data_IF_682482528503
#
_entry.id   IF_682482528503
#
_cell.length_a   1.000
_cell.length_b   1.000
_cell.length_c   1.000
_cell.angle_alpha   90.00
_cell.angle_beta   90.00
_cell.angle_gamma   90.00
#
_symmetry.space_group_name_H-M   'P 1'
#
loop_
_entity.id
_entity.type
_entity.pdbx_description
1 polymer ?
#
# COMPACT_ATOMS: atom_id res chain seq x y z
N UNK A 1 -15.58 -33.94 -32.58
CA UNK A 1 -15.72 -32.52 -31.78
C UNK A 1 -15.74 -32.75 -30.13
N UNK A 2 -14.30 -31.55 -29.68
CA UNK A 2 -14.28 -31.84 -28.27
C UNK A 2 -14.47 -30.61 -27.66
N UNK A 3 -15.48 -30.76 -27.02
CA UNK A 3 -16.49 -29.85 -26.35
C UNK A 3 -15.65 -28.11 -25.91
N UNK A 4 -15.79 -27.37 -26.68
CA UNK A 4 -15.47 -26.28 -25.56
C UNK A 4 -15.49 -25.53 -25.26
N UNK A 5 -16.38 -26.09 -23.99
CA UNK A 5 -16.96 -25.51 -22.82
C UNK A 5 -16.10 -25.43 -21.56
N UNK A 6 -14.73 -26.45 -21.68
CA UNK A 6 -13.85 -26.35 -20.52
C UNK A 6 -12.95 -26.15 -20.96
N UNK A 7 -12.36 -24.71 -21.81
CA UNK A 7 -11.29 -23.88 -21.42
C UNK A 7 -11.76 -23.05 -20.34
N UNK A 8 -10.99 -23.62 -19.31
CA UNK A 8 -11.17 -22.62 -18.23
C UNK A 8 -10.40 -21.18 -19.05
N UNK A 9 -10.29 -19.86 -18.81
CA UNK A 9 -9.68 -19.08 -19.08
C UNK A 9 -8.20 -18.84 -18.50
N UNK A 10 -7.41 -18.86 -19.48
CA UNK A 10 -5.87 -18.83 -18.91
C UNK A 10 -5.89 -17.71 -17.44
N UNK A 11 -5.11 -18.50 -16.63
CA UNK A 11 -5.64 -17.19 -15.74
C UNK A 11 -4.58 -16.00 -15.84
N UNK A 12 -4.90 -14.95 -15.77
CA UNK A 12 -4.30 -13.76 -16.38
C UNK A 12 -3.37 -13.41 -15.76
N UNK A 13 -2.05 -13.24 -16.61
CA UNK A 13 -0.20 -12.84 -16.26
C UNK A 13 -0.05 -11.89 -15.52
N UNK A 14 0.12 -11.94 -14.52
CA UNK A 14 0.61 -10.70 -13.37
C UNK A 14 1.31 -10.04 -14.30
N UNK A 15 1.32 -8.97 -13.85
CA UNK A 15 1.86 -8.16 -15.19
C UNK A 15 2.66 -6.31 -13.58
N UNK A 16 4.08 -6.34 -13.97
CA UNK A 16 4.32 -5.36 -12.91
C UNK A 16 4.85 -4.39 -13.79
N UNK A 17 3.81 -2.86 -13.46
CA UNK A 17 4.40 -1.76 -14.09
C UNK A 17 5.03 -1.21 -12.50
N UNK A 18 6.45 -0.18 -13.46
CA UNK A 18 7.18 0.76 -12.54
C UNK A 18 7.06 1.98 -12.51
N UNK A 19 6.63 2.33 -11.82
CA UNK A 19 6.65 3.96 -11.59
C UNK A 19 5.30 4.40 -12.86
N UNK A 20 4.19 3.95 -12.54
CA UNK A 20 2.68 3.87 -13.83
C UNK A 20 2.65 5.07 -13.43
N UNK A 21 2.13 6.49 -13.83
CA UNK A 21 1.42 7.58 -13.92
C UNK A 21 0.08 7.03 -12.97
N UNK A 22 -0.24 7.64 -11.84
CA UNK A 22 -1.50 7.80 -11.32
C UNK A 22 -2.32 9.43 -11.37
N UNK A 23 -3.29 9.07 -12.35
CA UNK A 23 -4.21 9.80 -13.45
C UNK A 23 -5.56 9.85 -12.56
N UNK A 24 -6.23 11.77 -12.57
CA UNK A 24 -7.58 11.80 -12.95
C UNK A 24 -7.86 12.70 -13.80
N UNK A 25 -8.97 11.83 -14.68
CA UNK A 25 -9.52 12.58 -15.59
C UNK A 25 -9.87 13.87 -15.71
N UNK A 26 -10.08 14.19 -14.52
CA UNK A 26 -10.50 15.22 -13.91
C UNK A 26 -9.48 16.38 -13.88
N UNK A 27 -7.94 16.28 -13.87
CA UNK A 27 -6.87 16.92 -13.01
C UNK A 27 -6.48 17.56 -14.82
N UNK A 28 -6.05 18.45 -14.62
CA UNK A 28 -4.85 18.38 -15.67
C UNK A 28 -3.45 18.13 -15.90
N UNK A 29 -3.30 18.20 -14.24
CA UNK A 29 -1.93 17.16 -14.04
C UNK A 29 -2.01 16.02 -13.23
N UNK A 30 -1.42 14.93 -13.57
CA UNK A 30 -0.71 13.82 -12.92
C UNK A 30 -0.92 13.72 -11.40
N UNK A 31 -1.90 12.62 -10.99
CA UNK A 31 -2.14 12.76 -9.51
C UNK A 31 -0.36 12.82 -8.96
N UNK A 32 0.36 11.46 -9.18
CA UNK A 32 1.57 10.92 -8.62
C UNK A 32 2.29 9.66 -10.10
N UNK A 33 2.88 9.55 -9.23
CA UNK A 33 4.02 8.22 -9.72
C UNK A 33 3.98 6.84 -8.81
N UNK A 34 3.21 6.09 -8.52
CA UNK A 34 2.93 4.62 -7.95
C UNK A 34 4.46 3.82 -8.08
N UNK A 35 4.92 3.81 -7.12
CA UNK A 35 5.89 3.13 -7.35
C UNK A 35 6.19 1.34 -7.92
N UNK A 36 5.61 0.33 -7.67
CA UNK A 36 4.52 -0.25 -8.16
C UNK A 36 3.46 -0.82 -8.24
N UNK A 37 2.81 -0.74 -9.90
CA UNK A 37 1.44 -1.07 -9.62
C UNK A 37 1.24 -3.09 -10.30
N UNK A 38 0.62 -3.87 -9.86
CA UNK A 38 0.49 -5.18 -10.12
C UNK A 38 -0.90 -5.59 -10.55
N UNK A 39 -1.06 -5.65 -11.77
CA UNK A 39 -2.18 -6.08 -12.47
C UNK A 39 -2.31 -7.33 -12.88
N UNK A 40 -3.19 -8.28 -12.28
CA UNK A 40 -3.66 -8.97 -11.87
C UNK A 40 -5.19 -10.05 -12.64
N UNK A 41 -5.53 -8.85 -13.48
CA UNK A 41 -6.75 -9.24 -14.08
C UNK A 41 -6.57 -8.94 -15.74
N UNK A 42 -7.70 -9.24 -16.53
CA UNK A 42 -7.08 -9.14 -17.90
C UNK A 42 -7.83 -7.72 -18.66
N UNK A 43 -8.62 -6.80 -17.31
CA UNK A 43 -9.24 -5.50 -17.29
C UNK A 43 -8.53 -4.61 -17.17
N UNK A 44 -7.09 -4.54 -16.45
CA UNK A 44 -6.56 -3.65 -15.44
C UNK A 44 -7.32 -2.48 -14.62
N UNK A 45 -8.72 -3.11 -14.17
CA UNK A 45 -9.70 -2.00 -13.71
C UNK A 45 -9.07 -2.52 -11.87
N UNK A 46 -8.46 -4.42 -11.32
CA UNK A 46 -8.42 -4.36 -10.40
C UNK A 46 -7.03 -4.86 -10.61
N UNK A 47 -6.21 -3.77 -9.38
CA UNK A 47 -4.89 -4.05 -9.49
C UNK A 47 -4.49 -3.99 -7.97
N UNK A 48 -2.74 -4.53 -7.60
CA UNK A 48 -2.44 -3.92 -6.40
C UNK A 48 -1.44 -2.58 -6.46
N UNK A 49 -1.68 -1.60 -6.02
CA UNK A 49 -0.55 -1.06 -5.34
C UNK A 49 0.53 -0.67 -4.62
N UNK A 50 1.84 -0.54 -4.67
CA UNK A 50 2.52 -0.91 -3.57
C UNK A 50 3.41 0.83 -3.21
N UNK A 51 4.03 1.42 -2.70
CA UNK A 51 4.52 2.37 -2.10
C UNK A 51 5.65 1.94 -1.70
N UNK A 52 6.67 2.27 -2.15
CA UNK A 52 7.78 2.55 -1.56
C UNK A 52 8.27 3.57 -0.43
N UNK A 53 9.25 3.55 0.35
CA UNK A 53 9.95 4.05 1.39
C UNK A 53 10.51 3.93 1.98
N UNK A 54 12.40 4.53 2.27
CA UNK A 54 13.48 4.02 3.28
C UNK A 54 12.73 4.25 4.52
N UNK A 55 13.54 3.63 5.22
CA UNK A 55 12.82 3.75 6.89
C UNK A 55 14.15 3.30 7.74
N UNK A 56 14.46 3.94 9.06
CA UNK A 56 15.73 3.59 9.43
C UNK A 56 14.96 3.34 11.21
N UNK A 57 15.66 2.74 12.05
CA UNK A 57 14.98 2.10 13.58
C UNK A 57 15.78 3.73 13.96
N UNK A 58 16.19 4.58 13.84
CA UNK A 58 16.57 5.66 14.67
C UNK A 58 15.94 7.26 13.98
N UNK A 59 15.40 7.56 12.92
CA UNK A 59 15.15 8.69 12.46
C UNK A 59 13.87 8.76 11.93
N UNK A 60 13.53 9.83 13.04
CA UNK A 60 11.69 9.94 12.60
C UNK A 60 11.36 10.49 11.79
N UNK A 61 12.20 11.55 11.08
CA UNK A 61 12.03 11.78 9.58
C UNK A 61 11.36 11.07 8.72
N UNK A 62 12.25 9.97 8.54
CA UNK A 62 11.85 8.63 7.36
C UNK A 62 10.29 8.23 7.88
N UNK A 63 9.90 7.91 9.04
CA UNK A 63 8.84 7.87 9.52
C UNK A 63 8.02 8.55 9.63
N UNK A 64 7.95 9.45 9.11
CA UNK A 64 6.96 11.14 9.18
C UNK A 64 6.99 10.98 7.76
N UNK A 65 7.77 10.48 6.75
CA UNK A 65 7.40 10.39 4.73
C UNK A 65 7.23 8.94 4.92
N UNK A 66 7.05 7.99 5.38
CA UNK A 66 6.31 6.92 5.27
C UNK A 66 5.12 7.14 5.62
N UNK A 67 4.45 7.82 6.50
CA UNK A 67 3.25 8.34 6.58
C UNK A 67 2.74 9.15 6.10
N UNK A 68 2.91 10.24 6.36
CA UNK A 68 2.46 11.45 5.44
C UNK A 68 2.93 11.61 3.70
N UNK A 69 4.12 10.78 2.71
CA UNK A 69 4.07 10.85 1.29
C UNK A 69 3.98 9.28 1.08
N UNK A 70 3.70 8.70 2.19
CA UNK A 70 3.22 7.36 1.80
C UNK A 70 1.32 6.75 1.65
N UNK A 71 1.46 6.65 3.35
CA UNK A 71 0.51 5.78 4.04
C UNK A 71 -0.89 7.33 3.23
N UNK A 72 -1.03 8.56 3.21
CA UNK A 72 -1.83 9.79 3.39
C UNK A 72 -2.15 9.50 1.37
N UNK A 73 -1.45 8.78 0.89
CA UNK A 73 -1.65 8.85 -1.07
C UNK A 73 -2.58 7.65 -0.58
N UNK A 74 -2.80 6.76 0.05
CA UNK A 74 -3.64 5.66 0.17
C UNK A 74 -4.85 6.47 0.40
N UNK A 75 -4.54 7.10 1.49
CA UNK A 75 -5.68 8.25 2.34
C UNK A 75 -6.75 8.62 1.50
N UNK A 76 -6.01 9.60 0.76
CA UNK A 76 -6.51 10.73 -0.07
C UNK A 76 -7.26 9.84 -1.36
N UNK A 77 -7.09 9.02 -1.62
CA UNK A 77 -7.25 7.92 -2.77
C UNK A 77 -6.72 7.77 -3.76
N UNK A 78 -5.30 8.86 -3.92
CA UNK A 78 -4.21 9.48 -5.26
C UNK A 78 -4.22 7.83 -5.36
N UNK A 79 -3.51 6.86 -5.00
CA UNK A 79 -3.09 5.77 -4.99
C UNK A 79 -4.17 4.37 -4.21
N UNK A 80 -4.96 3.68 -5.56
CA UNK A 80 -5.83 2.59 -5.46
C UNK A 80 -6.91 2.96 -4.96
N UNK A 81 -7.67 4.21 -5.75
CA UNK A 81 -8.99 4.52 -5.11
C UNK A 81 -10.03 3.44 -5.45
N UNK A 82 -10.88 2.68 -4.33
CA UNK A 82 -11.77 2.17 -4.50
C UNK A 82 -11.52 0.82 -4.20
N UNK A 83 -10.01 0.68 -4.44
CA UNK A 83 -9.66 -0.63 -4.25
C UNK A 83 -9.27 -1.51 -2.56
N UNK A 84 -9.75 -2.47 -2.03
CA UNK A 84 -9.38 -2.97 -0.83
C UNK A 84 -8.28 -2.76 -0.37
N UNK A 85 -7.33 -3.15 -1.02
CA UNK A 85 -6.20 -3.20 -0.04
C UNK A 85 -4.97 -2.48 -1.29
N UNK A 86 -3.96 -1.96 -0.68
CA UNK A 86 -2.61 -1.21 -0.80
C UNK A 86 -1.55 -2.08 0.21
N UNK A 87 0.21 -1.50 -0.48
CA UNK A 87 1.13 -2.20 0.20
C UNK A 87 1.88 -0.51 0.30
N UNK A 88 2.45 -0.87 1.64
CA UNK A 88 3.53 0.31 2.33
C UNK A 88 4.52 -0.29 2.34
N UNK A 89 5.67 -0.38 1.90
CA UNK A 89 6.82 -1.20 1.77
C UNK A 89 7.98 -0.29 1.94
N UNK A 90 8.48 -0.89 3.34
CA UNK A 90 9.72 0.04 4.04
C UNK A 90 10.64 -0.57 3.80
N UNK A 91 11.54 0.30 2.85
CA UNK A 91 13.35 -0.45 2.76
C UNK A 91 14.11 0.25 4.31
N UNK A 92 14.37 -1.13 4.48
CA UNK A 92 15.17 -0.58 6.95
C UNK A 92 16.57 -0.66 6.18
N UNK A 93 16.84 0.58 6.11
CA UNK A 93 18.36 0.89 5.78
C UNK A 93 19.30 0.99 6.72
N UNK A 94 18.76 0.93 8.03
CA UNK A 94 19.39 0.93 9.57
C UNK A 94 18.53 0.16 10.54
N UNK A 95 19.02 -0.51 11.21
CA UNK A 95 18.07 -1.16 12.57
C UNK A 95 17.25 -2.57 11.74
N UNK A 96 16.53 -2.96 13.15
CA UNK A 96 15.50 -3.42 13.24
C UNK A 96 14.36 -3.04 12.57
N UNK A 97 13.94 -4.15 11.69
CA UNK A 97 12.78 -4.08 10.90
C UNK A 97 11.40 -3.90 12.12
N UNK A 98 11.60 -4.29 13.48
CA UNK A 98 10.53 -4.38 14.24
C UNK A 98 10.66 -2.65 14.98
N UNK A 99 11.51 -2.25 15.22
CA UNK A 99 11.55 -0.81 15.78
C UNK A 99 11.36 -0.16 14.44
N UNK A 100 11.80 -0.68 13.35
CA UNK A 100 10.73 0.81 12.34
C UNK A 100 9.27 0.77 12.29
N UNK A 101 8.95 -0.42 12.27
CA UNK A 101 7.43 -0.67 12.72
C UNK A 101 6.62 -0.51 13.53
N UNK A 102 7.33 -0.17 14.66
CA UNK A 102 6.69 0.33 15.96
C UNK A 102 6.95 2.24 15.43
N UNK A 103 7.92 2.54 15.27
CA UNK A 103 8.31 4.17 14.88
C UNK A 103 7.01 4.28 13.91
N UNK A 104 6.44 3.70 12.56
CA UNK A 104 5.93 4.25 11.56
C UNK A 104 4.17 4.08 12.95
N UNK A 105 4.52 3.18 13.32
CA UNK A 105 3.03 2.58 14.31
C UNK A 105 2.80 3.60 15.40
N UNK A 106 3.82 4.74 15.85
CA UNK A 106 3.61 5.35 16.79
C UNK A 106 3.56 6.80 16.22
N UNK A 107 4.29 7.21 14.78
CA UNK A 107 3.77 8.02 13.72
C UNK A 107 2.67 8.30 13.42
N UNK A 108 1.60 6.67 13.00
CA UNK A 108 0.73 6.98 12.51
C UNK A 108 -0.55 6.97 13.36
N UNK A 109 -0.28 7.11 14.88
CA UNK A 109 -1.27 7.03 15.95
C UNK A 109 -1.29 9.01 16.43
N UNK A 110 -0.20 9.58 15.58
CA UNK A 110 0.19 11.23 16.34
C UNK A 110 -0.36 11.81 15.42
N UNK A 111 -0.83 11.25 13.67
CA UNK A 111 -0.90 12.38 12.83
C UNK A 111 -1.88 12.80 12.69
N UNK A 112 -2.90 13.36 12.43
CA UNK A 112 -4.09 13.53 12.06
C UNK A 112 -5.15 12.69 11.48
N UNK A 113 -6.10 12.69 11.81
CA UNK A 113 -6.80 11.52 11.36
C UNK A 113 -7.55 12.22 9.39
N UNK A 114 -7.97 13.35 9.57
CA UNK A 114 -7.89 13.92 8.40
C UNK A 114 -6.87 13.79 7.34
N UNK A 115 -6.07 13.58 7.33
CA UNK A 115 -4.69 13.39 6.56
C UNK A 115 -4.70 12.20 5.78
N UNK A 116 -4.65 11.31 7.49
CA UNK A 116 -4.55 9.35 7.23
C UNK A 116 -5.77 8.58 6.90
N UNK A 117 -7.09 9.44 7.30
CA UNK A 117 -7.64 8.05 7.20
C UNK A 117 -8.10 7.41 8.19
N UNK A 118 -7.06 7.14 9.58
CA UNK A 118 -6.84 5.85 9.78
C UNK A 118 -7.45 5.72 10.79
N UNK A 119 -8.44 4.51 10.84
CA UNK A 119 -9.31 3.90 11.75
C UNK A 119 -8.36 3.61 13.34
N UNK A 120 -8.06 4.71 13.81
CA UNK A 120 -8.02 3.62 15.40
C UNK A 120 -8.17 2.44 15.83
N UNK A 121 -9.51 2.10 15.54
CA UNK A 121 -10.32 1.28 16.53
C UNK A 121 -10.01 0.15 15.86
N UNK A 122 -9.47 0.15 14.63
CA UNK A 122 -9.00 -1.42 13.88
C UNK A 122 -7.54 -1.42 14.27
N UNK A 123 -7.11 -0.20 14.55
CA UNK A 123 -5.14 -0.03 14.65
C UNK A 123 -4.32 -0.44 14.14
N UNK A 124 -3.27 -0.88 14.71
CA UNK A 124 -2.04 -1.18 14.02
C UNK A 124 -2.16 -2.72 14.21
N UNK A 125 -2.41 -3.60 12.94
CA UNK A 125 -2.98 -5.35 13.61
C UNK A 125 -1.26 -5.71 13.19
N UNK A 126 -0.59 -6.71 13.88
CA UNK A 126 -0.05 -7.96 13.18
C UNK A 126 -0.48 -9.01 12.24
N UNK A 127 -0.03 -9.18 11.37
CA UNK A 127 -0.50 -10.47 10.24
C UNK A 127 0.49 -11.10 10.11
N UNK A 128 0.98 -12.20 10.50
CA UNK A 128 1.97 -13.08 10.58
C UNK A 128 1.18 -14.37 9.43
N UNK A 129 0.15 -14.23 8.16
CA UNK A 129 -0.76 -15.17 7.61
C UNK A 129 0.04 -14.76 6.30
N UNK A 130 0.01 -13.85 5.75
CA UNK A 130 0.27 -13.13 4.66
C UNK A 130 1.58 -14.23 4.11
N UNK A 131 2.46 -14.21 4.38
CA UNK A 131 3.75 -14.76 3.71
C UNK A 131 4.46 -15.24 4.83
N UNK A 132 4.62 -16.57 4.80
CA UNK A 132 5.13 -17.18 6.36
C UNK A 132 6.53 -16.61 6.40
N UNK A 133 7.26 -16.67 7.10
CA UNK A 133 8.26 -16.07 7.62
C UNK A 133 8.63 -14.71 7.84
N UNK A 134 8.30 -13.49 6.95
CA UNK A 134 7.85 -12.74 7.21
C UNK A 134 6.86 -11.85 8.12
N UNK A 135 6.85 -10.81 9.18
CA UNK A 135 6.27 -9.94 9.76
C UNK A 135 5.40 -9.09 9.01
N UNK A 136 4.33 -8.92 8.73
CA UNK A 136 3.82 -7.75 8.27
C UNK A 136 2.55 -7.06 9.69
N UNK A 137 2.03 -6.34 8.84
CA UNK A 137 1.46 -5.30 9.71
C UNK A 137 -0.27 -4.77 8.96
N UNK A 138 -0.68 -4.74 9.20
CA UNK A 138 -2.39 -4.19 8.54
C UNK A 138 -3.04 -2.93 9.26
N UNK A 139 -3.19 -2.06 8.69
CA UNK A 139 -3.96 -1.12 9.27
C UNK A 139 -5.05 -0.56 8.03
N UNK A 140 -6.39 0.08 8.98
CA UNK A 140 -7.58 0.89 8.24
C UNK A 140 -7.81 2.10 7.76
N UNK A 141 -7.84 2.65 6.44
CA UNK A 141 -7.67 4.02 6.47
C UNK A 141 -8.93 4.19 5.37
N UNK A 142 -9.95 5.37 6.01
CA UNK A 142 -11.27 5.88 4.90
C UNK A 142 -10.35 6.52 4.01
N UNK A 143 -10.77 6.53 2.64
CA UNK A 143 -10.89 7.44 1.40
C UNK A 143 -11.20 8.31 1.37
N UNK A 144 -11.12 9.61 1.25
CA UNK A 144 -12.32 10.87 1.35
C UNK A 144 -12.33 10.69 -0.28
N UNK A 145 -12.09 10.82 -1.28
CA UNK A 145 -12.38 10.85 -2.34
C UNK A 145 -13.41 9.65 -2.93
N UNK A 146 -12.78 8.64 -2.83
CA UNK A 146 -13.56 7.42 -2.90
C UNK A 146 -14.54 6.86 -2.38
N UNK A 147 -14.92 7.27 -1.24
CA UNK A 147 -15.91 7.11 0.17
C UNK A 147 -15.89 5.84 0.52
N UNK A 148 -14.20 4.99 0.26
CA UNK A 148 -14.38 3.73 0.60
C UNK A 148 -13.47 3.44 1.63
N UNK A 149 -12.79 2.10 1.98
CA UNK A 149 -12.64 1.92 3.45
C UNK A 149 -11.15 1.43 2.31
N UNK A 150 -9.95 1.19 2.52
CA UNK A 150 -8.65 0.33 2.30
C UNK A 150 -7.75 -0.14 3.17
N UNK A 151 -7.67 -1.20 3.45
CA UNK A 151 -6.64 -1.91 4.57
C UNK A 151 -4.93 -1.78 3.57
N UNK A 152 -4.31 -0.85 4.25
CA UNK A 152 -2.95 -1.28 3.89
C UNK A 152 -2.05 -2.32 4.61
N UNK A 153 -1.21 -3.07 4.06
CA UNK A 153 -0.48 -3.96 4.27
C UNK A 153 1.14 -3.38 4.43
N UNK A 154 1.32 -3.45 5.96
CA UNK A 154 3.09 -2.61 5.67
C UNK A 154 4.06 -3.91 5.39
N UNK A 155 4.97 -3.65 4.86
CA UNK A 155 6.19 -4.58 5.05
C UNK A 155 7.34 -3.80 5.44
N UNK A 156 8.02 -4.54 5.98
CA UNK A 156 9.37 -4.12 6.40
C UNK A 156 10.67 -4.83 6.29
N UNK A 157 11.49 -4.35 5.38
CA UNK A 157 12.40 -5.00 4.29
C UNK A 157 13.54 -4.85 4.36
N UNK A 158 14.71 -5.61 5.40
CA UNK A 158 16.13 -4.86 5.53
C UNK A 158 16.95 -5.10 4.38
N UNK A 159 17.35 -3.97 4.10
CA UNK A 159 18.34 -4.28 2.70
C UNK A 159 19.76 -4.67 3.81
N UNK A 160 20.39 -5.56 3.58
CA UNK A 160 21.47 -6.48 4.39
C UNK A 160 22.74 -5.94 3.03
#
# INVERSE_FOLDING_TARGET
>A
MVDAKNRLDPVPQMRFEREPQSDDPELENPLGLIDIKVIYTWNDETYLTMECKRIASTENSLALKFVRDGVNRFASGKYGPGHAFGIMTGYVICGNPDCCAERVRTTLDKEPKSETGYDRHHGWQPDDDIVNGTRHYRTRHHQEIAKNTIELIHVFVPLN
#
